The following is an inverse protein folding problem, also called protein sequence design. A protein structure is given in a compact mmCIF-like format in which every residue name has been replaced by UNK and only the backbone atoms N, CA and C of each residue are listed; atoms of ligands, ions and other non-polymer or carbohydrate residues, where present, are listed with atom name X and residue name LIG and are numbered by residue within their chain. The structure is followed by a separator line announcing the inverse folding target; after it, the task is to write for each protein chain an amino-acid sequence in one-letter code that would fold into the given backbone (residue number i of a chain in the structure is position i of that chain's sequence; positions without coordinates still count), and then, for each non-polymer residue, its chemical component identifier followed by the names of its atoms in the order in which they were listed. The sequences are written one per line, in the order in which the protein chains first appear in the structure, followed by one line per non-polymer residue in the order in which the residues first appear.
data_IF_272583731781
#
_entry.id   IF_272583731781
#
_cell.length_a   1.000
_cell.length_b   1.000
_cell.length_c   1.000
_cell.angle_alpha   90.00
_cell.angle_beta   90.00
_cell.angle_gamma   90.00
#
_symmetry.space_group_name_H-M   'P 1'
#
loop_
_entity.id
_entity.type
_entity.pdbx_description
1 polymer ?
#
# COMPACT_ATOMS: atom_id res chain seq x y z
N UNK A 1 46.48 42.56 -7.16
CA UNK A 1 44.78 42.28 -7.95
C UNK A 1 44.52 41.27 -7.84
N UNK A 2 43.49 40.96 -6.78
CA UNK A 2 42.64 40.21 -6.85
C UNK A 2 41.46 40.26 -7.42
N UNK A 3 40.90 38.75 -7.57
CA UNK A 3 39.39 38.46 -8.21
C UNK A 3 39.07 37.76 -7.21
N UNK A 4 37.93 38.12 -6.24
CA UNK A 4 37.70 37.08 -5.22
C UNK A 4 35.96 36.67 -6.66
N UNK A 5 35.70 34.97 -6.14
CA UNK A 5 34.59 34.88 -7.38
C UNK A 5 33.58 34.08 -6.16
N UNK A 6 32.81 35.27 -5.58
CA UNK A 6 31.28 34.56 -5.60
C UNK A 6 31.06 33.42 -5.96
N UNK A 7 30.88 32.59 -5.33
CA UNK A 7 30.08 31.56 -5.51
C UNK A 7 28.11 31.58 -5.01
N UNK A 8 27.04 31.86 -5.22
CA UNK A 8 26.15 32.31 -5.27
C UNK A 8 25.51 30.71 -5.09
N UNK A 9 25.45 30.16 -4.02
CA UNK A 9 24.37 28.41 -3.71
C UNK A 9 23.05 28.72 -3.53
N UNK A 10 22.09 28.83 -4.97
CA UNK A 10 20.47 28.91 -5.06
C UNK A 10 20.76 27.59 -4.36
N UNK A 11 19.74 27.84 -3.16
CA UNK A 11 18.61 27.00 -2.68
C UNK A 11 17.15 27.01 -3.22
N UNK A 12 16.97 26.22 -3.92
CA UNK A 12 15.82 25.92 -4.66
C UNK A 12 14.63 25.58 -3.88
N UNK A 13 14.09 26.88 -3.35
CA UNK A 13 12.68 26.99 -2.27
C UNK A 13 11.97 25.79 -2.89
N UNK A 14 11.59 24.59 -2.76
CA UNK A 14 10.18 23.66 -3.41
C UNK A 14 9.22 24.36 -2.79
N UNK A 15 7.98 25.28 -3.78
CA UNK A 15 6.97 25.43 -3.04
C UNK A 15 6.30 24.20 -2.90
N UNK A 16 6.27 23.38 -1.89
CA UNK A 16 5.02 22.52 -1.50
C UNK A 16 3.52 23.07 -2.17
N UNK A 17 3.24 22.79 -3.21
CA UNK A 17 1.67 23.12 -3.45
C UNK A 17 0.82 22.27 -2.41
N UNK A 18 -0.28 22.99 -1.78
CA UNK A 18 -1.10 22.60 -0.73
C UNK A 18 -2.13 21.79 -1.84
N UNK A 19 -2.11 20.31 -1.59
CA UNK A 19 -3.02 19.63 -2.10
C UNK A 19 -4.96 19.67 -2.38
N UNK A 20 -5.46 19.46 -3.01
CA UNK A 20 -6.32 19.89 -3.14
C UNK A 20 -7.35 18.69 -2.60
N UNK A 21 -8.17 18.76 -2.49
CA UNK A 21 -9.37 18.15 -1.30
C UNK A 21 -9.70 16.78 -1.72
N UNK A 22 -9.22 16.89 -3.64
CA UNK A 22 -9.53 15.13 -4.26
C UNK A 22 -8.38 14.71 -4.35
N UNK A 23 -7.19 14.84 -3.21
CA UNK A 23 -5.80 13.11 -3.13
C UNK A 23 -6.67 12.81 -2.21
N UNK A 24 -7.51 13.01 -1.50
CA UNK A 24 -7.62 12.35 -0.03
C UNK A 24 -8.44 10.38 -0.28
N UNK A 25 -8.78 10.56 -1.53
CA UNK A 25 -9.59 9.33 -2.55
C UNK A 25 -8.70 8.51 -2.95
N UNK A 26 -7.42 8.79 -3.60
CA UNK A 26 -6.30 8.08 -4.57
C UNK A 26 -5.51 6.77 -3.49
N UNK A 27 -5.33 7.54 -2.04
CA UNK A 27 -4.29 6.98 -1.25
C UNK A 27 -5.38 5.42 -0.51
N UNK A 28 -6.71 5.82 -0.38
CA UNK A 28 -7.30 4.64 -0.03
C UNK A 28 -8.11 4.07 -0.83
N UNK A 29 -8.02 4.84 -2.32
CA UNK A 29 -9.18 3.98 -2.99
C UNK A 29 -7.47 2.69 -4.23
N UNK A 30 -6.68 3.11 -3.76
CA UNK A 30 -5.45 2.44 -4.43
C UNK A 30 -5.36 1.15 -3.54
N UNK A 31 -5.60 1.36 -2.25
CA UNK A 31 -5.64 0.16 -0.69
C UNK A 31 -6.54 -0.69 -1.44
N UNK A 32 -8.00 -0.27 -1.31
CA UNK A 32 -8.69 -1.01 -1.42
C UNK A 32 -9.03 -1.89 -2.68
N UNK A 33 -8.36 -1.28 -4.09
CA UNK A 33 -8.44 -1.89 -5.16
C UNK A 33 -7.56 -3.36 -4.88
N UNK A 34 -6.03 -3.08 -4.18
CA UNK A 34 -5.17 -4.17 -3.67
C UNK A 34 -6.07 -5.04 -3.00
N UNK A 35 -7.23 -4.55 -1.99
CA UNK A 35 -7.53 -5.65 -0.85
C UNK A 35 -8.67 -6.46 -1.33
N UNK A 36 -9.23 -5.65 -2.71
CA UNK A 36 -10.29 -6.12 -3.31
C UNK A 36 -9.73 -7.41 -3.69
N UNK A 37 -8.82 -7.43 -4.64
CA UNK A 37 -7.98 -8.28 -5.52
C UNK A 37 -7.43 -9.74 -4.73
N UNK A 38 -7.03 -9.43 -3.35
CA UNK A 38 -6.60 -10.13 -2.63
C UNK A 38 -7.78 -11.37 -2.14
N UNK A 39 -8.81 -10.91 -3.20
CA UNK A 39 -10.13 -12.59 -2.93
C UNK A 39 -10.29 -13.36 -3.06
N UNK A 40 -9.10 -14.10 -2.56
CA UNK A 40 -8.82 -15.68 -2.25
C UNK A 40 -9.25 -15.90 -1.00
N UNK A 41 -10.25 -16.00 -0.25
CA UNK A 41 -10.58 -16.46 1.06
C UNK A 41 -9.83 -16.46 2.03
N UNK A 42 -10.27 -14.73 2.46
CA UNK A 42 -10.20 -15.19 3.95
C UNK A 42 -10.88 -16.14 4.62
N UNK A 43 -10.28 -17.28 4.70
CA UNK A 43 -10.76 -18.26 5.90
C UNK A 43 -10.72 -17.51 7.22
N UNK A 44 -11.81 -16.50 7.73
CA UNK A 44 -11.32 -16.02 9.10
C UNK A 44 -11.63 -17.17 9.92
N UNK A 45 -10.21 -17.43 10.39
CA UNK A 45 -10.08 -18.05 11.73
C UNK A 45 -10.05 -17.24 12.35
N UNK A 46 -11.21 -17.55 13.55
CA UNK A 46 -12.19 -16.75 14.56
C UNK A 46 -11.11 -17.27 15.55
N UNK A 47 -9.91 -16.33 15.82
CA UNK A 47 -9.13 -16.83 16.85
C UNK A 47 -9.50 -15.92 17.73
N UNK A 48 -10.70 -16.02 18.69
CA UNK A 48 -11.16 -15.93 19.76
C UNK A 48 -10.07 -16.14 20.89
N UNK A 49 -8.90 -15.53 21.32
CA UNK A 49 -7.87 -15.36 22.50
C UNK A 49 -8.67 -13.94 23.22
N UNK A 50 -9.30 -14.53 23.91
CA UNK A 50 -9.97 -13.75 24.94
C UNK A 50 -8.49 -12.91 25.98
N UNK A 51 -7.93 -11.89 25.14
CA UNK A 51 -7.13 -10.79 25.92
C UNK A 51 -8.45 -10.12 26.37
N UNK A 52 -8.55 -9.79 27.59
CA UNK A 52 -9.13 -8.73 28.66
C UNK A 52 -8.67 -7.38 28.24
N UNK A 53 -9.43 -6.59 27.30
CA UNK A 53 -8.86 -5.19 27.02
C UNK A 53 -8.32 -4.73 28.03
N UNK A 54 -7.16 -4.00 27.66
CA UNK A 54 -6.52 -2.86 28.65
C UNK A 54 -7.07 -1.82 28.45
N UNK A 55 -7.91 -1.49 29.39
CA UNK A 55 -8.99 -0.38 29.77
C UNK A 55 -8.68 1.16 29.36
N UNK A 56 -7.23 1.37 29.10
CA UNK A 56 -6.75 2.51 28.84
C UNK A 56 -6.43 2.58 27.35
N UNK A 57 -6.67 1.57 26.19
CA UNK A 57 -6.09 1.42 24.74
C UNK A 57 -7.67 1.91 24.23
N UNK A 58 -9.00 1.96 24.99
CA UNK A 58 -10.26 2.23 24.15
C UNK A 58 -10.47 3.36 24.61
N UNK A 59 -10.01 4.04 25.49
CA UNK A 59 -10.58 5.35 26.08
C UNK A 59 -9.71 6.67 24.06
N UNK A 60 -9.02 6.22 23.55
CA UNK A 60 -8.39 7.13 22.00
C UNK A 60 -9.57 6.73 21.44
N UNK A 61 -9.84 5.26 20.93
CA UNK A 61 -10.49 5.11 19.64
C UNK A 61 -12.19 5.78 20.10
N UNK A 62 -12.83 5.27 21.53
CA UNK A 62 -13.84 5.94 21.70
C UNK A 62 -14.05 7.47 21.86
N UNK A 63 -13.09 8.41 21.92
CA UNK A 63 -12.85 9.39 21.85
C UNK A 63 -13.31 10.32 20.26
N UNK A 64 -12.60 9.20 19.19
CA UNK A 64 -12.90 9.95 18.06
C UNK A 64 -14.71 10.40 17.47
N UNK A 65 -14.86 10.99 16.57
CA UNK A 65 -16.33 11.03 16.06
C UNK A 65 -16.88 9.99 15.54
N UNK A 66 -17.94 9.63 15.25
CA UNK A 66 -19.00 8.21 14.65
C UNK A 66 -18.43 8.66 13.20
N UNK A 67 -17.95 9.65 12.44
CA UNK A 67 -16.98 8.88 11.04
C UNK A 67 -15.98 8.51 10.96
N UNK A 68 -15.34 9.23 12.12
CA UNK A 68 -13.81 9.15 12.38
C UNK A 68 -13.35 7.30 12.35
N UNK A 69 -14.23 7.36 13.39
CA UNK A 69 -14.18 5.43 14.25
C UNK A 69 -14.90 4.75 12.70
N UNK A 70 -16.30 4.58 11.64
CA UNK A 70 -15.93 4.23 10.87
C UNK A 70 -14.63 3.83 9.60
N UNK A 71 -13.95 5.17 9.83
CA UNK A 71 -12.49 5.21 9.09
C UNK A 71 -11.65 4.53 10.06
N UNK A 72 -11.54 4.55 10.89
CA UNK A 72 -10.58 3.79 11.83
C UNK A 72 -10.44 2.55 11.80
N UNK A 73 -11.88 1.68 11.56
CA UNK A 73 -12.50 0.34 11.51
C UNK A 73 -12.00 0.02 10.02
N UNK A 74 -12.33 0.83 9.18
CA UNK A 74 -11.96 0.26 7.99
C UNK A 74 -10.35 0.57 7.58
N UNK A 75 -9.45 1.37 8.15
CA UNK A 75 -7.90 0.79 8.02
C UNK A 75 -7.55 0.06 8.54
N UNK A 76 -8.61 -0.43 9.81
CA UNK A 76 -7.73 -1.55 10.75
C UNK A 76 -8.15 -2.34 10.36
N UNK A 77 -9.16 -2.74 9.16
CA UNK A 77 -9.66 -4.21 8.75
C UNK A 77 -8.27 -4.04 7.52
N UNK A 78 -8.08 -3.16 6.90
CA UNK A 78 -7.37 -2.83 5.47
C UNK A 78 -5.98 -3.50 5.68
N UNK A 79 -5.43 -2.97 6.71
CA UNK A 79 -3.90 -3.05 7.14
C UNK A 79 -4.14 -4.02 8.20
N UNK A 80 -4.43 -4.67 8.64
CA UNK A 80 -4.47 -5.87 9.26
C UNK A 80 -3.66 -5.36 10.70
N UNK A 81 -4.71 -4.26 11.87
CA UNK A 81 -3.84 -3.98 12.76
C UNK A 81 -5.45 -3.37 13.79
N UNK A 82 -5.01 -3.06 15.05
CA UNK A 82 -6.28 -3.13 15.53
C UNK A 82 -6.62 -1.90 15.53
N UNK A 83 -7.81 -1.26 15.41
CA UNK A 83 -8.55 -0.20 15.36
C UNK A 83 -8.14 1.02 16.75
N UNK A 84 -7.67 0.75 17.49
CA UNK A 84 -6.80 1.51 18.78
C UNK A 84 -5.91 1.90 18.19
N UNK A 85 -4.54 1.05 17.22
CA UNK A 85 -3.38 1.63 16.68
C UNK A 85 -3.60 2.78 15.40
N UNK A 86 -5.32 2.46 15.01
CA UNK A 86 -5.22 3.86 14.31
C UNK A 86 -5.62 4.93 14.62
N UNK A 87 -6.30 4.92 15.89
CA UNK A 87 -6.75 5.90 16.20
C UNK A 87 -5.33 6.64 17.36
N UNK A 88 -4.52 5.79 17.64
CA UNK A 88 -3.31 6.60 17.81
C UNK A 88 -2.22 7.35 17.60
N UNK A 89 -2.15 6.68 15.79
CA UNK A 89 -1.56 7.11 14.69
C UNK A 89 -2.34 8.65 14.02
N UNK A 90 -3.50 7.94 14.08
CA UNK A 90 -4.45 9.88 14.03
C UNK A 90 -4.30 10.76 15.10
N UNK A 91 -4.57 10.41 16.15
CA UNK A 91 -4.27 11.29 17.62
C UNK A 91 -3.47 12.09 17.17
N UNK A 92 -1.77 11.00 16.56
CA UNK A 92 -0.66 11.56 16.20
C UNK A 92 -0.52 12.61 15.21
N UNK A 93 -1.03 12.08 14.05
CA UNK A 93 -1.05 13.06 12.66
C UNK A 93 -1.95 13.75 12.35
N UNK A 94 -3.32 13.88 13.10
CA UNK A 94 -4.27 14.42 13.05
C UNK A 94 -4.88 14.55 12.06
N UNK A 95 -4.41 14.08 10.67
CA UNK A 95 -4.52 13.58 9.31
C UNK A 95 -4.74 12.55 9.32
N UNK A 96 -6.02 12.00 8.41
CA UNK A 96 -6.21 10.71 7.97
C UNK A 96 -5.46 10.03 7.05
N UNK A 97 -4.90 10.75 5.67
CA UNK A 97 -3.90 10.65 4.68
C UNK A 97 -2.85 10.53 5.28
N UNK A 98 -1.95 11.33 6.22
CA UNK A 98 -0.90 10.69 7.25
C UNK A 98 -1.09 9.33 7.89
N UNK A 99 -2.20 9.21 8.57
CA UNK A 99 -2.48 8.08 9.06
C UNK A 99 -2.48 6.75 8.05
N UNK A 100 -2.91 6.54 6.81
CA UNK A 100 -2.57 5.41 5.71
C UNK A 100 -1.79 5.66 5.60
N UNK A 101 -0.66 6.67 5.32
CA UNK A 101 0.59 6.40 4.89
C UNK A 101 1.23 5.44 5.93
N UNK A 102 1.18 6.35 6.99
CA UNK A 102 2.22 5.46 8.20
C UNK A 102 1.37 3.91 8.34
N UNK A 103 0.25 3.94 8.14
CA UNK A 103 -0.01 2.23 8.34
C UNK A 103 0.04 1.21 6.88
N UNK A 104 0.23 2.20 6.03
CA UNK A 104 0.63 1.55 4.56
C UNK A 104 1.87 0.98 4.85
N UNK A 105 3.01 1.58 5.58
CA UNK A 105 4.62 1.59 5.64
C UNK A 105 4.80 0.77 6.49
N UNK A 106 3.86 0.40 7.66
CA UNK A 106 3.75 -0.24 8.64
C UNK A 106 3.51 -1.77 8.27
N UNK A 107 2.65 -1.60 7.03
CA UNK A 107 2.32 -2.98 6.83
C UNK A 107 3.35 -3.65 5.95
N UNK A 108 3.86 -2.69 4.93
CA UNK A 108 4.99 -3.43 4.01
C UNK A 108 6.47 -3.02 4.42
N UNK A 109 7.13 -2.53 5.58
CA UNK A 109 8.01 -2.54 6.22
C UNK A 109 8.10 -3.25 7.63
N UNK A 110 9.16 -3.07 8.01
CA UNK A 110 9.74 -3.72 9.60
C UNK A 110 10.41 -2.60 10.10
N UNK A 111 9.47 -2.17 10.58
CA UNK A 111 10.49 -0.65 11.79
C UNK A 111 11.93 -1.08 12.63
N UNK A 112 12.56 -0.11 12.38
CA UNK A 112 13.87 -0.56 12.63
C UNK A 112 14.23 -1.01 14.07
N UNK A 113 13.59 -0.42 14.52
CA UNK A 113 13.60 -0.78 16.11
C UNK A 113 13.16 -2.36 16.44
N UNK A 114 12.12 -2.71 15.75
CA UNK A 114 11.24 -3.90 15.48
C UNK A 114 12.71 -5.48 14.48
N UNK A 115 13.42 -4.28 14.12
CA UNK A 115 13.82 -5.12 12.86
C UNK A 115 15.53 -5.71 14.34
N UNK A 116 15.97 -4.95 14.67
CA UNK A 116 16.72 -5.15 15.72
C UNK A 116 16.20 -6.03 16.99
N UNK A 117 15.36 -5.92 17.34
CA UNK A 117 14.54 -6.62 18.37
C UNK A 117 14.44 -8.49 17.62
N UNK A 118 14.46 -8.08 16.37
CA UNK A 118 14.27 -9.79 15.59
C UNK A 118 15.76 -10.43 15.76
N UNK A 119 16.43 -8.91 14.86
CA UNK A 119 17.70 -9.50 15.10
C UNK A 119 18.72 -10.38 16.49
N UNK A 120 18.16 -9.77 17.70
CA UNK A 120 18.34 -10.70 18.47
C UNK A 120 17.86 -11.78 19.32
N UNK A 121 16.58 -12.02 18.70
CA UNK A 121 15.53 -12.87 18.36
C UNK A 121 16.13 -14.28 17.46
N UNK A 122 17.31 -14.04 16.92
CA UNK A 122 17.98 -14.70 15.77
C UNK A 122 17.45 -14.86 14.41
N UNK A 123 16.77 -13.74 13.98
CA UNK A 123 16.12 -13.84 12.30
C UNK A 123 17.61 -13.10 11.97
N UNK A 124 17.91 -13.39 10.32
CA UNK A 124 18.46 -12.49 9.72
C UNK A 124 17.92 -11.25 9.21
N UNK A 125 19.06 -10.38 9.14
CA UNK A 125 18.66 -9.11 8.43
C UNK A 125 18.49 -9.38 7.04
N UNK A 126 18.75 -10.05 6.37
CA UNK A 126 18.68 -9.72 4.89
C UNK A 126 16.94 -10.83 4.94
N UNK A 127 16.90 -11.72 5.85
CA UNK A 127 15.28 -12.58 5.78
C UNK A 127 14.60 -11.22 5.73
N UNK A 128 14.65 -10.30 6.99
CA UNK A 128 13.65 -8.95 7.68
C UNK A 128 13.66 -8.71 5.93
N UNK A 129 14.71 -7.98 5.44
CA UNK A 129 14.87 -7.34 4.02
C UNK A 129 13.84 -7.72 2.88
N UNK A 130 14.02 -9.29 2.96
CA UNK A 130 13.70 -10.12 1.53
C UNK A 130 12.09 -10.14 2.02
N UNK A 131 11.47 -10.38 3.27
CA UNK A 131 10.33 -10.01 3.86
C UNK A 131 9.51 -8.83 3.62
N UNK A 132 10.22 -7.66 3.50
CA UNK A 132 9.83 -6.32 3.09
C UNK A 132 10.05 -6.02 1.35
N UNK A 133 10.69 -7.03 0.71
CA UNK A 133 10.36 -6.89 -0.55
C UNK A 133 9.51 -7.85 -1.45
N UNK A 134 8.89 -9.24 -0.27
CA UNK A 134 7.67 -10.16 -0.57
C UNK A 134 6.54 -9.75 -0.60
N UNK A 135 6.66 -8.57 0.55
CA UNK A 135 4.90 -8.30 1.28
C UNK A 135 4.82 -7.37 0.33
N UNK A 136 5.36 -6.27 -0.39
CA UNK A 136 5.13 -5.51 -1.67
C UNK A 136 4.48 -6.41 -2.69
N UNK A 137 5.04 -7.60 -3.07
CA UNK A 137 4.84 -8.29 -4.24
C UNK A 137 3.65 -9.07 -3.90
N UNK A 138 3.88 -9.55 -2.42
CA UNK A 138 1.99 -10.24 -2.63
C UNK A 138 0.97 -9.74 -2.12
N UNK A 139 0.91 -9.21 -1.51
CA UNK A 139 0.41 -7.77 -0.53
C UNK A 139 0.16 -8.90 1.12
N UNK A 140 0.42 -9.45 1.64
CA UNK A 140 1.11 -10.02 2.95
C UNK A 140 1.88 -8.76 3.92
N UNK A 141 1.83 -8.84 5.14
CA UNK A 141 2.34 -7.96 5.63
C UNK A 141 3.82 -8.57 6.21
N UNK A 142 4.78 -7.91 6.01
CA UNK A 142 6.18 -7.78 5.80
C UNK A 142 6.41 -8.39 7.22
N UNK A 143 6.21 -8.38 8.33
CA UNK A 143 6.01 -8.76 10.14
C UNK A 143 5.44 -10.13 10.14
N UNK A 144 4.81 -10.71 9.24
CA UNK A 144 4.39 -12.35 9.00
C UNK A 144 5.26 -12.79 8.17
N UNK A 145 5.38 -12.68 7.08
CA UNK A 145 6.33 -13.06 6.32
C UNK A 145 7.54 -13.22 6.90
N UNK A 146 8.37 -12.45 7.46
CA UNK A 146 9.54 -13.03 8.32
C UNK A 146 9.28 -13.92 9.24
N UNK A 147 7.71 -13.73 10.15
CA UNK A 147 7.94 -14.77 11.23
C UNK A 147 7.62 -15.88 10.85
N UNK A 148 6.95 -16.33 9.47
CA UNK A 148 6.75 -17.74 9.12
C UNK A 148 7.47 -17.99 8.22
N UNK A 149 8.75 -17.22 7.45
CA UNK A 149 10.31 -17.60 7.72
C UNK A 149 10.93 -18.09 8.64
N UNK A 150 10.71 -17.17 9.86
CA UNK A 150 11.32 -18.37 10.83
C UNK A 150 12.78 -17.78 11.34
N UNK A 151 13.38 -18.39 12.07
CA UNK A 151 14.80 -17.62 12.44
C UNK A 151 15.85 -18.49 11.52
N UNK A 152 16.84 -17.90 11.57
CA UNK A 152 18.35 -18.68 10.58
C UNK A 152 18.34 -19.90 11.37
N UNK A 153 18.50 -20.28 12.27
CA UNK A 153 18.25 -22.25 12.91
C UNK A 153 16.81 -23.05 12.38
N UNK A 154 16.00 -22.30 11.90
CA UNK A 154 14.97 -23.30 11.82
C UNK A 154 15.21 -23.50 9.85
N UNK A 155 15.91 -22.81 8.92
CA UNK A 155 17.03 -23.00 7.62
C UNK A 155 15.91 -23.24 6.94
N UNK A 156 14.60 -22.83 7.02
CA UNK A 156 13.84 -22.51 5.98
C UNK A 156 13.55 -21.79 4.50
N UNK A 157 13.23 -22.11 3.63
CA UNK A 157 13.41 -21.77 2.09
C UNK A 157 12.12 -20.22 2.60
N UNK A 158 12.76 -19.12 1.70
CA UNK A 158 11.37 -18.22 1.20
C UNK A 158 10.30 -19.15 -0.02
N UNK A 159 10.96 -20.14 -1.01
CA UNK A 159 10.06 -20.98 -1.35
C UNK A 159 8.76 -21.89 -0.98
N UNK A 160 9.18 -21.87 0.88
CA UNK A 160 8.29 -23.06 1.47
C UNK A 160 7.18 -21.65 2.27
N UNK A 161 7.44 -20.52 1.99
CA UNK A 161 6.67 -19.43 2.84
C UNK A 161 6.04 -18.89 2.03
N UNK A 162 6.68 -18.26 0.55
CA UNK A 162 5.91 -17.84 -0.61
C UNK A 162 5.95 -18.36 -1.75
N UNK A 163 5.04 -19.04 -2.73
CA UNK A 163 4.77 -19.70 -4.10
C UNK A 163 4.44 -18.51 -4.99
N UNK A 164 5.46 -19.11 -5.87
CA UNK A 164 5.11 -18.45 -7.20
C UNK A 164 3.72 -17.60 -8.20
N UNK A 165 2.63 -18.84 -7.65
CA UNK A 165 1.34 -18.37 -7.29
C UNK A 165 0.61 -17.24 -6.48
N UNK A 166 1.49 -16.63 -5.28
CA UNK A 166 1.05 -15.40 -4.65
C UNK A 166 1.67 -14.74 -5.26
N UNK A 167 2.84 -14.33 -5.98
CA UNK A 167 3.45 -13.19 -6.39
C UNK A 167 2.32 -12.95 -7.25
N UNK A 168 2.09 -11.45 -7.48
CA UNK A 168 1.00 -10.20 -7.89
C UNK A 168 1.98 -9.79 -9.14
N UNK A 169 1.22 -10.23 -10.39
CA UNK A 169 1.61 -9.24 -11.45
C UNK A 169 1.49 -8.17 -11.20
N UNK A 170 2.81 -7.02 -12.28
CA UNK A 170 2.99 -5.93 -12.39
C UNK A 170 1.37 -5.07 -12.25
N UNK A 171 0.63 -5.40 -13.16
CA UNK A 171 -1.01 -4.71 -13.17
C UNK A 171 -1.70 -5.00 -12.13
N UNK A 172 -1.45 -6.34 -11.19
CA UNK A 172 -2.26 -6.79 -9.78
C UNK A 172 -1.69 -5.43 -9.02
N UNK A 173 -0.12 -5.49 -8.79
CA UNK A 173 0.21 -4.28 -7.84
C UNK A 173 0.03 -2.86 -8.13
N UNK A 174 -0.45 -2.60 -9.49
CA UNK A 174 -1.18 -1.14 -9.51
C UNK A 174 -2.33 -1.00 -9.44
N UNK A 175 -3.47 -1.88 -8.91
CA UNK A 175 -4.46 -2.43 -8.54
C UNK A 175 -5.84 -2.46 -9.66
N UNK A 176 -5.01 -3.60 -10.58
CA UNK A 176 -6.02 -3.65 -11.96
C UNK A 176 -6.44 -5.52 -11.19
N UNK A 177 -7.85 -5.56 -11.14
CA UNK A 177 -7.94 -6.91 -10.81
C UNK A 177 -7.93 -7.89 -12.41
N UNK A 178 -7.89 -9.38 -11.77
CA UNK A 178 -7.99 -10.48 -12.80
C UNK A 178 -8.90 -10.47 -13.63
N UNK A 179 -10.16 -9.67 -13.39
CA UNK A 179 -11.47 -9.50 -14.21
C UNK A 179 -11.11 -8.47 -15.12
N UNK A 180 -10.88 -7.38 -14.66
CA UNK A 180 -9.94 -6.07 -15.07
C UNK A 180 -8.65 -6.67 -15.95
N UNK A 181 -7.63 -7.33 -15.51
CA UNK A 181 -6.49 -7.54 -16.74
C UNK A 181 -7.25 -8.68 -17.99
N UNK A 182 -7.65 -9.32 -17.32
CA UNK A 182 -8.43 -10.22 -18.38
C UNK A 182 -9.33 -9.27 -19.98
N UNK A 183 -10.35 -8.53 -19.20
CA UNK A 183 -11.11 -7.61 -20.20
C UNK A 183 -10.09 -6.75 -20.96
N UNK A 184 -9.03 -6.22 -20.47
CA UNK A 184 -8.02 -5.67 -21.51
C UNK A 184 -6.86 -7.02 -22.16
N UNK A 185 -7.23 -8.10 -22.32
CA UNK A 185 -6.23 -8.65 -22.58
C UNK A 185 -7.32 -9.19 -24.16
N UNK A 186 -8.98 -9.49 -23.35
CA UNK A 186 -9.84 -9.47 -24.58
C UNK A 186 -9.96 -8.10 -25.76
N UNK A 187 -9.59 -7.16 -25.42
CA UNK A 187 -9.36 -5.82 -26.05
C UNK A 187 -7.96 -5.68 -26.87
N UNK A 188 -7.31 -7.33 -27.07
CA UNK A 188 -5.60 -7.23 -27.16
C UNK A 188 -4.94 -5.80 -26.96
N UNK A 189 -4.74 -5.67 -25.55
CA UNK A 189 -3.88 -4.76 -25.09
C UNK A 189 -2.41 -5.31 -24.60
N UNK A 190 -1.49 -4.94 -25.40
CA UNK A 190 0.11 -5.51 -24.93
C UNK A 190 -0.38 -5.45 -23.33
N UNK A 191 1.29 -5.97 -22.08
CA UNK A 191 1.41 -5.94 -21.16
C UNK A 191 1.56 -4.25 -20.79
N UNK A 192 2.15 -3.47 -21.47
CA UNK A 192 2.57 -2.48 -21.61
C UNK A 192 1.48 -1.23 -22.03
N UNK A 193 0.55 -1.79 -22.21
CA UNK A 193 -0.72 -0.86 -22.73
C UNK A 193 -1.16 -1.05 -21.39
N UNK A 194 -1.78 -2.29 -20.63
CA UNK A 194 -2.40 -2.39 -19.31
C UNK A 194 -1.94 -1.70 -18.31
N UNK A 195 -0.65 -1.37 -18.32
CA UNK A 195 0.41 -1.41 -17.03
C UNK A 195 -0.22 1.08 -17.12
N UNK A 196 -0.05 0.78 -18.75
CA UNK A 196 -0.26 2.44 -18.89
C UNK A 196 -2.16 2.73 -18.25
N UNK A 197 -2.76 2.02 -18.69
CA UNK A 197 -4.27 1.54 -18.02
C UNK A 197 -4.06 2.02 -16.69
N UNK A 198 -3.77 1.12 -15.95
CA UNK A 198 -3.19 1.00 -14.27
C UNK A 198 -2.97 1.98 -13.86
N UNK A 199 -1.91 2.99 -14.30
CA UNK A 199 -1.46 4.51 -14.23
C UNK A 199 -2.75 5.25 -14.20
N UNK A 200 -3.64 5.55 -15.60
CA UNK A 200 -4.22 6.08 -16.16
C UNK A 200 -5.33 6.11 -14.64
N UNK A 201 -5.64 4.85 -14.04
CA UNK A 201 -6.84 4.96 -13.18
C UNK A 201 -6.27 5.11 -11.67
N UNK A 202 -4.96 5.20 -11.40
CA UNK A 202 -4.46 5.40 -10.07
C UNK A 202 -4.29 6.94 -9.78
N UNK A 203 -4.22 7.68 -11.12
CA UNK A 203 -4.11 9.24 -11.27
C UNK A 203 -5.55 9.83 -11.07
N UNK A 204 -6.73 9.12 -10.93
CA UNK A 204 -8.05 9.35 -11.04
C UNK A 204 -8.42 10.09 -12.54
N UNK A 205 -7.18 9.68 -13.42
CA UNK A 205 -7.96 10.99 -14.70
C UNK A 205 -9.10 9.86 -15.42
N UNK A 206 -9.28 9.10 -15.32
CA UNK A 206 -10.34 7.77 -15.97
C UNK A 206 -10.81 6.86 -14.49
N UNK A 207 -12.23 6.48 -14.86
CA UNK A 207 -13.16 4.79 -14.45
C UNK A 207 -12.43 4.19 -15.53
N UNK A 208 -12.85 3.12 -14.68
CA UNK A 208 -11.89 1.69 -16.22
C UNK A 208 -13.21 1.46 -16.76
N UNK A 209 -14.58 1.82 -16.29
CA UNK A 209 -15.69 1.66 -17.87
C UNK A 209 -15.44 3.18 -18.41
N UNK A 210 -14.86 4.21 -18.39
CA UNK A 210 -14.77 5.18 -19.04
C UNK A 210 -13.48 4.73 -20.24
N UNK A 211 -12.07 4.06 -19.48
CA UNK A 211 -11.30 3.56 -20.08
C UNK A 211 -11.69 3.16 -21.45
N UNK A 212 -12.73 1.42 -21.31
CA UNK A 212 -12.88 0.62 -21.88
C UNK A 212 -14.31 0.83 -22.78
N UNK A 213 -14.68 2.27 -22.38
CA UNK A 213 -15.93 3.05 -23.74
C UNK A 213 -15.17 3.69 -25.05
N UNK A 214 -13.59 4.05 -24.17
CA UNK A 214 -12.72 5.07 -25.44
C UNK A 214 -12.27 3.95 -26.13
N UNK A 215 -11.39 2.85 -25.50
CA UNK A 215 -10.77 1.93 -26.38
C UNK A 215 -12.06 0.85 -27.41
N UNK A 216 -13.16 0.77 -26.99
CA UNK A 216 -14.40 0.43 -27.84
C UNK A 216 -14.99 1.82 -28.82
N UNK A 217 -14.63 2.75 -28.77
CA UNK A 217 -14.43 4.07 -29.70
C UNK A 217 -13.48 4.05 -30.27
N UNK A 218 -12.74 3.03 -30.49
CA UNK A 218 -11.52 3.20 -31.44
C UNK A 218 -10.08 4.03 -30.78
N UNK A 219 -10.60 4.82 -29.78
CA UNK A 219 -9.10 5.56 -29.28
C UNK A 219 -8.03 4.52 -28.58
N UNK A 220 -6.83 5.10 -28.88
CA UNK A 220 -5.83 3.86 -27.85
C UNK A 220 -5.53 4.39 -26.90
N UNK A 221 -4.80 3.83 -26.38
CA UNK A 221 -4.04 3.97 -24.66
C UNK A 221 -3.23 5.44 -24.79
N UNK A 222 -2.68 5.20 -25.58
CA UNK A 222 -1.35 6.45 -26.11
C UNK A 222 -1.83 7.63 -25.77
N UNK A 223 -3.67 7.67 -27.05
CA UNK A 223 -4.56 8.51 -26.92
C UNK A 223 -4.82 9.52 -26.10
N UNK A 224 -5.16 8.29 -24.87
CA UNK A 224 -5.85 8.50 -23.39
C UNK A 224 -4.82 9.22 -22.75
N UNK A 225 -3.61 8.55 -22.66
CA UNK A 225 -2.28 9.72 -21.99
C UNK A 225 -1.80 10.59 -22.57
N UNK A 226 -2.10 11.60 -23.90
CA UNK A 226 -1.85 12.24 -24.20
C UNK A 226 -2.80 13.44 -23.73
N UNK A 227 -4.11 13.17 -23.65
CA UNK A 227 -5.50 14.41 -23.21
C UNK A 227 -4.62 15.35 -22.14
N UNK A 228 -4.03 14.43 -21.18
CA UNK A 228 -3.84 14.89 -19.77
C UNK A 228 -2.32 16.27 -19.85
N UNK A 229 -1.09 15.67 -20.65
CA UNK A 229 -0.23 16.76 -20.80
C UNK A 229 -0.57 18.44 -21.41
N UNK A 230 -2.02 18.54 -21.72
CA UNK A 230 -2.64 19.60 -21.64
C UNK A 230 -3.14 20.48 -20.50
#
# INVERSE_FOLDING_TARGET
MSCRKDTESGMGVYSLRKPKRKEIGIAAAVVLVLCLLAGTSIIIRNHQNQRKPDEKKEEVYQSLSATDRETADLYAELYETDREQVAKIQAETKDWEQTGRKLEQDFFTIPENTKYQMEQEGYSLDDLEQAEKLSVKTGRKAIELAKEKGKTSENRQWSDVVKDSEILSTEEQLGLSNEQIQQLKDKSLSKEERIEVAVLLLNEDYTFEEVLEKLEAGKTVEELTKQEAK
#
